data_IF_572007823619
#
_entry.id   IF_572007823619
#
_cell.length_a   1.000
_cell.length_b   1.000
_cell.length_c   1.000
_cell.angle_alpha   90.00
_cell.angle_beta   90.00
_cell.angle_gamma   90.00
#
_symmetry.space_group_name_H-M   'P 1'
#
loop_
_entity.id
_entity.type
_entity.pdbx_description
1 polymer ?
#
# COMPACT_ATOMS: atom_id res chain seq x y z
N UNK A 1 -19.40 -3.15 -6.82
CA UNK A 1 -19.98 -3.65 -5.39
C UNK A 1 -18.91 -3.37 -4.29
N UNK A 2 -19.38 -2.75 -2.78
CA UNK A 2 -18.35 -3.33 -2.04
C UNK A 2 -18.79 -4.62 -1.35
N UNK A 3 -17.58 -4.78 -1.06
CA UNK A 3 -16.82 -6.58 -0.38
C UNK A 3 -17.06 -5.88 1.56
N UNK A 4 -17.61 -6.01 2.23
CA UNK A 4 -17.14 -6.08 3.56
C UNK A 4 -16.76 -7.26 3.62
N UNK A 5 -15.33 -6.75 4.66
CA UNK A 5 -15.09 -7.48 5.08
C UNK A 5 -14.85 -8.08 6.68
N UNK A 6 -14.50 -9.16 7.57
CA UNK A 6 -14.58 -9.74 8.44
C UNK A 6 -14.45 -8.21 9.97
N UNK A 7 -15.46 -8.14 10.74
CA UNK A 7 -15.01 -7.59 11.69
C UNK A 7 -13.66 -8.07 12.39
N UNK A 8 -12.37 -7.64 12.31
CA UNK A 8 -11.35 -8.04 13.52
C UNK A 8 -11.50 -7.32 14.82
N UNK A 9 -11.30 -8.42 15.54
CA UNK A 9 -11.40 -7.80 17.13
C UNK A 9 -10.11 -7.99 17.37
N UNK A 10 -9.11 -7.37 19.06
CA UNK A 10 -8.29 -8.03 19.47
C UNK A 10 -7.77 -9.04 20.43
N UNK A 11 -9.43 -9.74 20.54
CA UNK A 11 -8.76 -11.11 21.84
C UNK A 11 -7.71 -11.75 21.27
N UNK A 12 -7.88 -12.34 20.01
CA UNK A 12 -6.52 -13.10 19.63
C UNK A 12 -5.39 -12.74 19.18
N UNK A 13 -5.12 -11.64 19.69
CA UNK A 13 -3.27 -10.70 19.33
C UNK A 13 -2.70 -10.95 20.57
N UNK A 14 -0.96 -11.23 19.81
CA UNK A 14 -0.38 -11.91 21.08
C UNK A 14 0.80 -10.47 21.13
N UNK A 15 1.40 -10.18 21.56
CA UNK A 15 2.54 -9.79 21.28
C UNK A 15 3.84 -10.17 20.75
N UNK A 16 3.98 -9.89 19.31
CA UNK A 16 5.06 -10.23 18.96
C UNK A 16 6.52 -9.40 18.29
N UNK A 17 7.75 -10.06 18.27
CA UNK A 17 8.69 -9.59 18.09
C UNK A 17 8.85 -9.43 16.21
N UNK A 18 8.74 -8.06 16.33
CA UNK A 18 8.74 -7.85 14.40
C UNK A 18 10.15 -8.60 13.49
N UNK A 19 10.93 -8.51 14.19
CA UNK A 19 12.44 -8.99 13.83
C UNK A 19 12.14 -10.42 13.73
N UNK A 20 11.30 -11.33 14.39
CA UNK A 20 11.42 -12.37 14.51
C UNK A 20 10.22 -12.90 12.92
N UNK A 21 9.09 -12.18 12.97
CA UNK A 21 8.09 -12.39 11.73
C UNK A 21 8.69 -11.50 10.62
N UNK A 22 9.47 -10.56 10.66
CA UNK A 22 9.50 -9.92 9.34
C UNK A 22 11.20 -9.88 8.92
N UNK A 23 11.12 -10.68 7.50
CA UNK A 23 12.53 -10.35 7.49
C UNK A 23 12.81 -10.32 5.15
N UNK A 24 13.43 -9.68 4.88
CA UNK A 24 13.83 -9.31 3.57
C UNK A 24 11.92 -8.88 2.95
N UNK A 25 11.40 -7.73 3.16
CA UNK A 25 10.26 -7.68 3.05
C UNK A 25 9.42 -8.88 2.88
N UNK A 26 9.16 -9.18 3.61
CA UNK A 26 8.22 -11.14 3.55
C UNK A 26 8.11 -11.14 5.00
N UNK A 27 6.53 -11.16 5.54
CA UNK A 27 6.38 -11.56 6.80
C UNK A 27 5.97 -13.20 6.83
N UNK A 28 6.25 -13.84 7.70
CA UNK A 28 5.86 -15.14 7.99
C UNK A 28 4.58 -15.17 9.08
N UNK A 29 3.77 -15.89 9.01
CA UNK A 29 2.75 -16.36 9.84
C UNK A 29 2.97 -16.77 10.88
N UNK A 30 2.11 -16.89 11.95
CA UNK A 30 2.47 -17.26 13.54
C UNK A 30 1.24 -16.73 14.27
N UNK A 31 1.19 -17.55 15.17
CA UNK A 31 0.44 -17.65 16.60
C UNK A 31 0.22 -16.13 16.83
N UNK A 32 -1.22 -15.83 17.73
CA UNK A 32 -0.50 -14.30 18.16
C UNK A 32 -1.31 -13.53 16.78
N UNK A 33 -1.44 -13.79 15.70
CA UNK A 33 -1.81 -13.10 14.29
C UNK A 33 -3.05 -13.19 14.24
N UNK A 34 -3.91 -12.24 13.85
CA UNK A 34 -5.09 -12.34 12.58
C UNK A 34 -4.61 -12.16 11.29
N UNK A 35 -5.42 -13.16 10.69
CA UNK A 35 -5.04 -13.29 9.38
C UNK A 35 -6.46 -13.42 8.51
N UNK A 36 -6.55 -12.51 8.00
CA UNK A 36 -8.11 -12.74 6.63
C UNK A 36 -7.50 -12.28 5.23
N UNK A 37 -8.41 -12.45 4.31
CA UNK A 37 -8.16 -12.34 2.76
C UNK A 37 -9.08 -11.27 2.04
N UNK A 38 -8.70 -10.39 1.30
CA UNK A 38 -9.10 -10.12 0.22
C UNK A 38 -9.08 -10.67 -1.50
N UNK A 39 -10.10 -10.89 -2.09
CA UNK A 39 -9.90 -11.34 -3.18
C UNK A 39 -10.80 -10.46 -4.35
N UNK A 40 -10.35 -9.86 -5.35
CA UNK A 40 -11.18 -9.30 -6.10
C UNK A 40 -10.87 -9.88 -7.83
N UNK A 41 -11.99 -9.93 -7.92
CA UNK A 41 -12.23 -10.13 -10.03
C UNK A 41 -13.23 -9.33 -10.48
N UNK A 42 -13.18 -9.15 -11.28
CA UNK A 42 -13.99 -8.45 -12.41
C UNK A 42 -15.05 -9.46 -13.13
N UNK A 43 -16.83 -9.59 -13.14
CA UNK A 43 -17.10 -10.02 -13.47
C UNK A 43 -16.58 -10.76 -15.31
N UNK A 44 -17.04 -11.67 -16.16
CA UNK A 44 -16.61 -11.73 -17.57
C UNK A 44 -17.10 -10.92 -18.13
N UNK A 45 -18.95 -10.51 -18.10
CA UNK A 45 -19.68 -9.83 -18.43
C UNK A 45 -19.02 -8.12 -18.79
N UNK A 46 -17.64 -7.89 -17.51
CA UNK A 46 -17.38 -6.59 -17.93
C UNK A 46 -16.21 -6.35 -19.15
N UNK A 47 -16.47 -5.13 -19.58
CA UNK A 47 -15.93 -4.94 -21.06
C UNK A 47 -14.88 -4.10 -20.59
N UNK A 48 -15.03 -3.11 -19.25
CA UNK A 48 -13.47 -2.06 -19.32
C UNK A 48 -13.09 -2.85 -17.79
N UNK A 49 -11.46 -2.45 -17.52
CA UNK A 49 -10.67 -2.29 -16.27
C UNK A 49 -11.38 -2.11 -15.21
N UNK A 50 -10.99 -2.16 -14.06
CA UNK A 50 -11.32 -1.34 -12.73
C UNK A 50 -10.03 -1.30 -11.90
N UNK A 51 -10.53 -0.78 -11.00
CA UNK A 51 -9.15 -0.75 -9.49
C UNK A 51 -10.01 -1.13 -8.33
N UNK A 52 -9.23 -1.59 -7.69
CA UNK A 52 -9.81 -1.86 -6.07
C UNK A 52 -9.16 -1.18 -5.68
N UNK A 53 -9.50 -0.11 -4.71
CA UNK A 53 -9.22 0.67 -3.28
C UNK A 53 -9.40 -0.23 -1.93
N UNK A 54 -8.65 -0.47 -0.93
CA UNK A 54 -8.60 -1.45 0.19
C UNK A 54 -8.62 -0.57 1.20
N UNK A 55 -9.58 -0.35 1.98
CA UNK A 55 -9.54 0.70 3.39
C UNK A 55 -10.12 -0.55 4.76
N UNK A 56 -9.02 0.00 5.78
CA UNK A 56 -8.85 -0.53 7.07
C UNK A 56 -9.96 0.31 8.11
N UNK A 57 -11.26 0.37 8.55
CA UNK A 57 -11.88 1.34 8.71
C UNK A 57 -12.09 0.81 10.93
N UNK A 58 -11.30 1.11 11.54
CA UNK A 58 -11.34 1.25 12.74
C UNK A 58 -12.42 1.93 13.59
N UNK A 59 -13.27 1.54 14.61
CA UNK A 59 -14.31 1.77 14.91
C UNK A 59 -14.36 2.32 16.45
N UNK A 60 -13.17 1.21 16.80
CA UNK A 60 -12.58 1.16 18.16
C UNK A 60 -11.54 1.12 18.24
N UNK A 61 -10.21 1.66 19.23
CA UNK A 61 -9.56 1.66 19.37
C UNK A 61 -8.94 1.92 21.00
N UNK A 62 -7.94 0.96 21.60
CA UNK A 62 -7.52 1.33 23.01
C UNK A 62 -6.60 2.80 22.92
N UNK A 63 -6.73 3.25 24.18
CA UNK A 63 -5.84 4.93 24.20
C UNK A 63 -4.77 4.60 23.92
N UNK A 64 -4.08 3.14 24.71
CA UNK A 64 -2.64 3.19 24.60
C UNK A 64 -2.18 3.25 23.11
N UNK A 65 -2.75 3.13 22.08
CA UNK A 65 -2.56 2.02 20.73
C UNK A 65 -2.65 4.00 19.96
N UNK A 66 -3.61 4.82 20.75
CA UNK A 66 -3.41 6.44 20.01
C UNK A 66 -2.17 6.76 20.25
N UNK A 67 -2.00 8.09 19.11
CA UNK A 67 -0.99 9.10 18.81
C UNK A 67 -0.57 9.58 20.09
N UNK A 68 -1.19 9.38 20.63
CA UNK A 68 -0.93 9.82 22.49
C UNK A 68 -0.67 8.76 23.71
N UNK A 69 -0.74 7.43 23.36
CA UNK A 69 -0.79 6.61 24.06
C UNK A 69 0.53 5.79 24.05
N UNK A 70 1.16 5.09 24.98
CA UNK A 70 2.73 4.92 25.62
C UNK A 70 3.08 3.67 24.65
N UNK A 71 1.83 2.58 23.76
CA UNK A 71 1.94 1.65 23.11
C UNK A 71 1.68 2.21 21.56
N UNK A 72 2.18 3.29 21.12
CA UNK A 72 1.64 4.02 19.75
C UNK A 72 2.36 3.69 18.75
N UNK A 73 2.00 3.13 18.18
CA UNK A 73 2.13 2.42 16.67
C UNK A 73 2.77 1.08 17.53
N UNK A 74 1.94 0.18 18.04
CA UNK A 74 2.16 -1.22 18.65
C UNK A 74 0.95 -2.08 17.49
N UNK A 75 0.21 -1.31 17.50
CA UNK A 75 -0.84 -2.30 17.02
C UNK A 75 -0.79 -2.07 15.27
N UNK A 76 -0.21 -3.26 14.61
CA UNK A 76 0.15 -3.46 13.20
C UNK A 76 -0.91 -4.49 11.81
N UNK A 77 -0.68 -3.12 10.56
CA UNK A 77 -1.37 -4.06 10.06
C UNK A 77 -0.04 -4.13 8.74
N UNK A 78 -0.34 -5.45 7.91
CA UNK A 78 0.44 -5.39 6.61
C UNK A 78 -0.65 -6.29 5.61
N UNK A 79 -0.23 -5.51 4.52
CA UNK A 79 -0.75 -6.24 3.67
C UNK A 79 0.25 -6.61 2.70
N UNK A 80 -0.32 -8.39 2.43
CA UNK A 80 0.63 -9.40 1.58
C UNK A 80 0.06 -9.98 0.59
N UNK A 81 0.68 -10.12 -0.31
CA UNK A 81 0.15 -10.79 -2.27
C UNK A 81 0.19 -12.17 -1.47
N UNK A 82 -1.06 -13.13 -1.94
CA UNK A 82 -0.78 -14.53 -2.14
C UNK A 82 -1.44 -15.09 -3.40
N UNK A 83 -1.49 -16.38 -3.94
CA UNK A 83 -1.52 -16.97 -4.72
C UNK A 83 -3.02 -17.76 -4.41
N UNK A 84 -4.32 -17.40 -4.46
CA UNK A 84 -5.19 -18.05 -3.95
C UNK A 84 -5.53 -19.13 -4.41
N UNK A 85 -4.93 -20.04 -6.02
CA UNK A 85 -4.81 -21.20 -6.06
C UNK A 85 -3.89 -22.12 -5.20
N UNK A 86 -2.80 -22.03 -4.32
CA UNK A 86 -1.93 -22.40 -3.76
C UNK A 86 -2.33 -22.46 -2.45
N UNK A 87 -3.38 -21.59 -1.85
CA UNK A 87 -3.62 -21.12 -0.57
C UNK A 87 -5.37 -20.76 -0.38
N UNK A 88 -5.84 -21.89 -0.50
CA UNK A 88 -7.46 -22.27 -0.56
C UNK A 88 -8.21 -21.82 0.92
N UNK A 89 -7.22 -22.28 1.85
CA UNK A 89 -7.98 -22.01 3.42
C UNK A 89 -7.40 -21.11 3.65
N UNK A 90 -7.80 -19.91 4.37
CA UNK A 90 -7.23 -18.68 5.36
C UNK A 90 -7.30 -18.16 6.41
N UNK A 91 -6.63 -18.89 7.14
CA UNK A 91 -6.79 -18.35 9.04
C UNK A 91 -5.14 -18.74 9.28
N UNK A 92 -4.78 -17.77 10.44
CA UNK A 92 -3.58 -18.00 10.70
C UNK A 92 -3.29 -19.49 11.22
N UNK A 93 -3.85 -20.67 11.50
CA UNK A 93 -3.38 -21.82 11.44
C UNK A 93 -2.85 -22.78 10.20
N UNK A 94 -3.87 -22.74 9.53
CA UNK A 94 -3.86 -22.96 7.91
C UNK A 94 -2.54 -22.43 7.28
N UNK A 95 -1.95 -21.26 7.44
CA UNK A 95 -0.96 -20.24 6.92
C UNK A 95 0.67 -20.12 8.01
N UNK A 96 0.32 -20.92 9.59
CA UNK A 96 1.35 -21.08 10.03
C UNK A 96 2.88 -21.29 9.56
N UNK A 97 3.36 -20.67 9.72
CA UNK A 97 4.96 -20.78 9.28
C UNK A 97 5.06 -20.42 7.90
N UNK A 98 4.23 -19.82 7.28
CA UNK A 98 4.22 -19.65 5.79
C UNK A 98 4.78 -18.28 5.80
N UNK A 99 5.28 -17.88 4.83
CA UNK A 99 5.72 -16.69 4.83
C UNK A 99 5.55 -16.07 3.18
N UNK A 100 4.94 -14.72 2.97
CA UNK A 100 4.42 -13.74 1.83
C UNK A 100 4.97 -12.53 1.57
N UNK A 101 5.26 -11.95 0.60
CA UNK A 101 5.74 -10.67 -0.03
C UNK A 101 4.39 -9.35 0.80
N UNK A 102 5.02 -8.48 1.46
CA UNK A 102 4.44 -7.51 2.17
C UNK A 102 4.68 -6.39 0.95
N UNK A 103 3.34 -5.77 1.07
CA UNK A 103 3.12 -5.09 -0.02
C UNK A 103 2.73 -3.69 0.38
N UNK A 104 2.24 -3.61 2.12
CA UNK A 104 2.50 -2.24 2.36
C UNK A 104 2.24 -2.69 4.07
N UNK A 105 3.11 -1.92 4.72
CA UNK A 105 2.54 -1.97 6.18
C UNK A 105 2.27 -0.91 6.84
N UNK A 106 1.72 -0.63 8.25
CA UNK A 106 1.83 0.45 9.17
C UNK A 106 1.23 0.02 10.44
N UNK A 107 0.93 1.26 11.17
CA UNK A 107 0.52 1.09 12.51
C UNK A 107 -0.80 1.68 12.82
N UNK A 108 -1.78 1.33 13.44
CA UNK A 108 -3.54 1.46 13.78
C UNK A 108 -3.28 2.53 14.92
N UNK A 109 -2.91 4.22 14.61
CA UNK A 109 -3.10 4.65 15.82
C UNK A 109 -4.15 5.93 15.99
N UNK A 110 -5.51 5.81 15.52
CA UNK A 110 -6.51 6.44 15.38
C UNK A 110 -8.01 5.59 14.63
N UNK A 111 -8.99 6.18 15.58
CA UNK A 111 -10.31 5.61 14.76
C UNK A 111 -10.16 6.25 13.58
N UNK A 112 -11.28 5.87 12.35
CA UNK A 112 -11.54 6.81 10.89
C UNK A 112 -11.06 4.99 10.12
N UNK A 113 -11.12 5.94 8.63
CA UNK A 113 -10.79 4.85 7.69
C UNK A 113 -9.22 5.51 7.08
N UNK A 114 -8.59 4.27 6.87
CA UNK A 114 -7.15 4.27 6.75
C UNK A 114 -7.41 3.51 5.21
N UNK A 115 -6.84 4.61 4.09
CA UNK A 115 -6.88 4.01 2.71
C UNK A 115 -5.22 2.73 3.11
N UNK A 116 -5.43 1.79 2.57
CA UNK A 116 -3.87 0.85 2.21
C UNK A 116 -3.40 0.72 1.43
N UNK A 117 -4.57 0.18 0.38
CA UNK A 117 -4.02 0.19 -1.29
C UNK A 117 -5.00 0.71 -2.22
N UNK A 118 -4.51 0.91 -3.79
CA UNK A 118 -5.20 1.00 -4.80
C UNK A 118 -4.46 0.18 -5.49
N UNK A 119 -4.96 -0.76 -6.66
CA UNK A 119 -4.71 -1.72 -7.39
C UNK A 119 -5.32 -1.73 -8.57
N UNK A 120 -4.85 -1.76 -9.88
CA UNK A 120 -5.42 -1.98 -11.34
C UNK A 120 -5.60 -2.78 -11.42
N UNK A 121 -6.82 -3.71 -11.68
CA UNK A 121 -7.80 -4.51 -11.65
C UNK A 121 -7.98 -4.56 -13.12
N UNK A 122 -7.00 -5.85 -13.41
CA UNK A 122 -7.68 -5.70 -15.29
C UNK A 122 -8.39 -6.86 -15.37
N UNK A 123 -9.41 -6.74 -16.82
CA UNK A 123 -10.28 -7.51 -17.27
C UNK A 123 -9.02 -9.35 -17.30
N UNK A 124 -9.83 -10.18 -16.94
CA UNK A 124 -9.73 -11.69 -16.62
C UNK A 124 -8.33 -11.90 -15.13
N UNK A 125 -7.97 -10.67 -14.67
CA UNK A 125 -7.45 -11.07 -13.39
C UNK A 125 -7.75 -10.89 -12.23
N UNK A 126 -7.09 -11.82 -11.18
CA UNK A 126 -7.37 -12.12 -9.90
C UNK A 126 -6.57 -11.11 -9.03
N UNK A 127 -7.17 -10.30 -8.44
CA UNK A 127 -6.37 -9.35 -7.19
C UNK A 127 -6.69 -10.56 -6.07
N UNK A 128 -5.38 -11.02 -5.01
CA UNK A 128 -5.85 -11.62 -4.27
C UNK A 128 -4.36 -10.96 -3.19
N UNK A 129 -5.09 -10.73 -2.09
CA UNK A 129 -4.37 -10.09 -0.85
C UNK A 129 -4.78 -10.99 0.87
N UNK A 130 -3.74 -11.12 1.48
CA UNK A 130 -4.11 -11.21 3.06
C UNK A 130 -3.77 -9.71 3.49
N UNK A 131 -4.57 -9.84 4.48
CA UNK A 131 -4.67 -8.49 5.38
C UNK A 131 -3.96 -9.26 7.13
N UNK A 132 -3.43 -9.15 7.40
CA UNK A 132 -2.86 -9.50 8.30
C UNK A 132 -2.62 -8.43 9.68
N UNK A 133 -3.13 -8.29 11.22
CA UNK A 133 -2.66 -7.85 11.99
C UNK A 133 -1.96 -8.43 13.26
N UNK A 134 -1.01 -7.54 13.80
CA UNK A 134 -0.25 -8.28 15.33
C UNK A 134 -0.17 -6.81 16.18
N UNK A 135 0.62 -7.23 17.16
CA UNK A 135 0.57 -6.28 17.94
C UNK A 135 2.32 -6.38 18.15
N UNK A 136 3.15 -5.22 18.08
CA UNK A 136 4.98 -5.26 17.92
C UNK A 136 4.85 -4.88 19.24
N UNK A 137 5.80 -6.58 19.80
CA UNK A 137 5.86 -6.46 21.01
C UNK A 137 7.09 -5.13 21.94
N UNK A 138 7.84 -4.66 21.08
CA UNK A 138 9.01 -4.15 21.32
C UNK A 138 8.16 -2.84 21.86
N UNK A 139 7.22 -2.08 20.83
CA UNK A 139 6.45 -1.08 21.00
C UNK A 139 4.92 -1.19 22.21
N UNK A 140 5.25 -2.34 22.85
CA UNK A 140 3.77 -2.37 23.59
C UNK A 140 4.11 -2.23 25.07
N UNK A 141 3.56 -1.27 25.70
CA UNK A 141 3.74 -0.83 27.26
C UNK A 141 2.70 -1.43 27.60
N UNK A 142 2.54 -1.54 29.29
CA UNK A 142 1.71 -2.13 29.80
C UNK A 142 0.36 -1.49 30.18
N UNK A 143 0.72 -0.31 29.59
CA UNK A 143 -0.72 -0.39 29.50
C UNK A 143 -2.23 -0.29 28.89
N UNK A 144 -1.63 -1.34 27.51
CA UNK A 144 -2.63 -2.37 26.99
C UNK A 144 -3.03 -3.41 27.54
N UNK A 145 -2.54 -3.88 28.87
CA UNK A 145 -2.94 -4.69 29.70
C UNK A 145 -3.79 -5.92 29.07
N UNK A 146 -3.96 -6.77 30.27
CA UNK A 146 -4.88 -8.11 29.56
C UNK A 146 -6.66 -8.14 29.30
N UNK A 147 -6.99 -6.70 29.60
CA UNK A 147 -8.00 -6.39 28.70
C UNK A 147 -8.19 -5.29 28.12
N UNK A 148 -7.41 -4.84 27.42
CA UNK A 148 -6.91 -3.65 26.60
C UNK A 148 -7.04 -3.66 25.02
N UNK A 149 -6.54 -4.86 24.78
CA UNK A 149 -6.84 -5.19 23.05
C UNK A 149 -7.72 -4.47 22.83
N UNK A 150 -8.77 -3.89 23.14
CA UNK A 150 -10.08 -3.56 22.68
C UNK A 150 -9.80 -2.97 21.27
N UNK A 151 -9.36 -3.25 19.92
CA UNK A 151 -10.15 -2.76 18.83
C UNK A 151 -10.89 -2.76 18.30
N UNK A 152 -11.72 -2.56 17.14
CA UNK A 152 -12.58 -3.20 16.58
C UNK A 152 -11.79 -2.40 14.60
N UNK A 153 -11.80 -3.02 13.95
CA UNK A 153 -11.38 -2.67 12.59
C UNK A 153 -12.72 -3.68 11.87
N UNK A 154 -13.10 -2.48 10.98
CA UNK A 154 -13.72 -4.00 9.38
C UNK A 154 -12.65 -3.77 8.08
N UNK A 155 -12.56 -4.37 6.73
CA UNK A 155 -12.05 -3.82 6.43
C UNK A 155 -12.66 -3.71 5.01
N UNK A 156 -12.97 -2.75 4.37
CA UNK A 156 -13.63 -2.66 3.11
C UNK A 156 -13.16 -2.34 1.83
N UNK A 157 -13.23 -2.71 0.58
CA UNK A 157 -13.06 -3.02 -0.42
C UNK A 157 -14.09 -2.68 -1.55
N UNK A 158 -13.69 -1.84 -2.54
CA UNK A 158 -14.15 -1.15 -3.07
C UNK A 158 -13.85 -1.39 -4.58
N UNK A 159 -14.40 -1.91 -5.56
CA UNK A 159 -14.00 -2.15 -6.76
C UNK A 159 -14.74 -0.76 -7.75
N UNK A 160 -14.17 0.05 -8.12
CA UNK A 160 -14.70 1.13 -9.03
C UNK A 160 -14.15 0.78 -10.94
N UNK A 161 -14.99 0.96 -11.73
CA UNK A 161 -14.50 0.76 -13.08
C UNK A 161 -13.51 2.12 -13.60
N UNK A 162 -12.87 1.68 -14.07
CA UNK A 162 -12.26 2.80 -15.28
C UNK A 162 -11.08 2.31 -14.42
N UNK A 163 -9.78 2.94 -15.20
CA UNK A 163 -8.31 3.13 -15.04
C UNK A 163 -7.92 3.97 -13.95
N UNK A 164 -6.98 3.23 -12.80
CA UNK A 164 -6.30 3.78 -11.81
C UNK A 164 -5.77 5.35 -12.65
N UNK A 165 -6.07 6.23 -11.30
CA UNK A 165 -5.44 8.03 -11.66
C UNK A 165 -3.93 7.46 -11.97
N UNK A 166 -3.82 8.10 -12.68
CA UNK A 166 -2.00 8.53 -13.11
C UNK A 166 -1.04 8.78 -11.56
N UNK A 167 -1.27 9.45 -11.19
CA UNK A 167 -0.99 9.95 -9.97
C UNK A 167 -0.51 8.56 -8.81
N UNK A 168 -1.62 7.80 -8.85
CA UNK A 168 -2.01 6.56 -7.58
C UNK A 168 -1.08 5.62 -8.67
N UNK A 169 -0.76 5.71 -9.91
CA UNK A 169 -0.03 4.47 -10.04
C UNK A 169 1.18 4.59 -10.09
N UNK A 170 1.79 5.86 -10.67
CA UNK A 170 3.23 6.29 -9.87
C UNK A 170 3.46 6.26 -8.33
N UNK A 171 2.72 6.56 -7.63
CA UNK A 171 3.02 6.45 -5.71
C UNK A 171 2.75 4.96 -5.69
N UNK A 172 1.92 4.17 -6.26
CA UNK A 172 2.23 2.55 -6.17
C UNK A 172 3.55 2.05 -6.87
N UNK A 173 4.06 2.38 -7.68
CA UNK A 173 5.54 1.71 -8.43
C UNK A 173 6.14 2.26 -7.44
N UNK A 174 6.73 3.24 -6.65
CA UNK A 174 7.00 3.97 -5.37
C UNK A 174 7.37 3.06 -4.20
N UNK A 175 5.89 3.22 -3.67
CA UNK A 175 5.80 2.09 -2.47
C UNK A 175 5.68 0.97 -2.48
N UNK A 176 5.69 0.13 -3.48
CA UNK A 176 5.70 -1.32 -4.04
C UNK A 176 7.02 -2.25 -3.93
N UNK A 177 8.36 -0.91 -4.27
CA UNK A 177 9.61 -1.16 -4.44
C UNK A 177 10.01 -0.98 -3.61
N UNK A 178 11.37 -2.54 -3.64
CA UNK A 178 12.22 -1.98 -2.26
C UNK A 178 13.09 -1.00 -2.30
N UNK A 179 13.36 -0.03 -1.05
CA UNK A 179 13.82 1.15 -0.99
C UNK A 179 15.46 1.11 -0.58
N UNK A 180 16.47 1.78 -1.17
CA UNK A 180 17.97 1.70 -0.57
C UNK A 180 17.87 3.04 0.07
N UNK A 181 18.11 3.49 1.16
CA UNK A 181 18.54 4.25 1.74
C UNK A 181 20.00 5.06 1.31
N UNK A 182 19.81 6.59 1.25
CA UNK A 182 20.61 7.21 1.28
C UNK A 182 20.63 8.21 2.14
N UNK A 183 21.68 8.29 3.30
CA UNK A 183 22.22 9.58 4.10
C UNK A 183 22.79 10.71 3.46
N UNK A 184 22.30 11.84 3.69
CA UNK A 184 23.39 13.14 2.52
C UNK A 184 22.51 14.18 3.88
N UNK A 185 23.48 14.73 4.58
CA UNK A 185 23.77 16.12 5.42
C UNK A 185 22.63 15.85 6.29
N UNK A 186 22.64 14.40 7.09
CA UNK A 186 22.02 14.00 8.04
C UNK A 186 20.45 13.69 7.67
N UNK A 187 20.07 13.72 6.17
CA UNK A 187 18.54 13.57 6.15
C UNK A 187 18.74 11.82 4.93
N UNK A 188 17.99 10.82 5.42
CA UNK A 188 18.08 9.69 5.14
C UNK A 188 16.98 9.91 3.92
N UNK A 189 17.49 9.78 2.74
CA UNK A 189 16.02 9.30 1.61
C UNK A 189 16.05 8.01 1.30
N UNK A 190 14.66 7.56 0.81
CA UNK A 190 14.51 6.78 0.47
C UNK A 190 14.48 6.25 -1.34
N UNK A 191 15.25 5.69 -1.74
CA UNK A 191 15.73 5.78 -3.33
C UNK A 191 14.81 4.59 -3.56
N UNK A 192 13.91 4.00 -4.41
CA UNK A 192 13.52 3.11 -5.24
C UNK A 192 14.29 3.07 -6.76
N UNK A 193 15.62 2.46 -7.03
CA UNK A 193 16.70 2.82 -7.90
C UNK A 193 15.85 1.80 -9.36
N UNK A 194 14.76 0.97 -8.92
CA UNK A 194 14.38 0.50 -10.62
C UNK A 194 13.31 1.31 -11.02
N UNK A 195 12.63 2.23 -11.03
CA UNK A 195 11.65 3.16 -11.32
C UNK A 195 12.49 4.52 -11.49
N UNK A 196 13.71 4.53 -10.57
CA UNK A 196 14.17 5.65 -10.48
C UNK A 196 13.06 7.09 -9.90
N UNK A 197 12.76 6.50 -8.53
CA UNK A 197 11.82 7.34 -7.70
C UNK A 197 12.23 7.71 -6.51
N UNK A 198 12.22 8.98 -5.65
CA UNK A 198 12.82 8.81 -4.50
C UNK A 198 11.54 9.77 -3.82
N UNK A 199 11.55 9.94 -2.53
CA UNK A 199 10.46 10.64 -1.60
C UNK A 199 11.60 11.63 -0.96
N UNK A 200 11.10 13.12 -1.10
CA UNK A 200 12.00 14.07 -0.56
C UNK A 200 11.27 14.40 0.80
N UNK A 201 11.81 15.32 0.80
CA UNK A 201 11.54 15.78 2.80
C UNK A 201 9.87 16.68 3.22
N UNK A 202 9.47 16.94 1.79
CA UNK A 202 8.57 17.33 1.96
C UNK A 202 7.04 15.98 2.05
N UNK A 203 7.51 14.62 1.47
CA UNK A 203 6.99 13.54 1.39
C UNK A 203 6.28 13.57 0.07
N UNK A 204 7.02 14.27 -0.94
CA UNK A 204 6.65 14.06 -2.59
C UNK A 204 7.43 12.76 -3.02
N UNK A 205 6.93 12.26 -3.95
CA UNK A 205 7.83 11.36 -4.75
C UNK A 205 8.01 11.83 -5.67
N UNK A 206 9.36 11.88 -5.99
CA UNK A 206 10.21 12.60 -7.71
C UNK A 206 11.03 11.11 -8.20
N UNK A 207 10.74 11.73 -9.59
CA UNK A 207 11.70 11.00 -10.12
C UNK A 207 13.52 11.96 -10.06
N UNK A 208 14.34 10.57 -10.03
CA UNK A 208 15.53 11.49 -10.12
C UNK A 208 16.25 10.49 -11.30
N UNK A 209 18.03 11.14 -11.08
CA UNK A 209 18.84 10.76 -12.02
C UNK A 209 18.97 11.75 -13.07
N UNK A 210 20.04 11.27 -14.26
CA UNK A 210 20.49 11.87 -15.09
C UNK A 210 19.11 11.37 -16.71
N UNK A 211 18.91 10.44 -16.29
CA UNK A 211 17.63 10.11 -17.44
C UNK A 211 16.55 8.92 -17.36
N UNK A 212 15.82 9.61 -16.09
CA UNK A 212 14.80 8.30 -15.54
C UNK A 212 13.52 8.39 -17.00
N UNK A 213 13.04 7.02 -16.68
CA UNK A 213 11.69 6.97 -17.72
C UNK A 213 10.49 7.51 -17.33
N UNK A 214 10.56 8.99 -17.49
CA UNK A 214 9.90 9.71 -16.98
C UNK A 214 8.87 10.64 -18.48
N UNK A 215 9.15 10.24 -19.54
CA UNK A 215 8.52 11.12 -20.63
C UNK A 215 7.11 10.42 -20.70
N UNK A 216 5.85 12.00 -20.84
CA UNK A 216 5.00 11.10 -21.93
C UNK A 216 4.26 11.92 -22.80
N UNK A 217 3.57 11.68 -23.52
CA UNK A 217 2.56 12.31 -24.57
C UNK A 217 1.80 13.21 -23.81
N UNK A 218 2.13 14.29 -24.09
CA UNK A 218 0.97 15.23 -23.45
C UNK A 218 0.36 16.35 -25.01
N UNK A 219 -0.59 16.84 -24.43
CA UNK A 219 -1.29 17.94 -25.52
C UNK A 219 -1.25 17.60 -27.29
N UNK A 220 -2.04 16.28 -27.03
CA UNK A 220 -1.92 15.57 -28.54
C UNK A 220 -3.01 16.29 -29.42
N UNK A 221 -2.25 16.43 -30.58
CA UNK A 221 -3.82 16.76 -31.67
C UNK A 221 -4.47 15.99 -32.03
N UNK A 222 -3.87 14.20 -31.77
CA UNK A 222 -4.19 13.02 -31.96
C UNK A 222 -4.08 12.22 -30.77
N UNK A 223 -4.82 12.06 -30.24
CA UNK A 223 -4.87 11.06 -28.89
C UNK A 223 -4.93 9.78 -28.79
N UNK A 224 -5.73 8.94 -30.08
CA UNK A 224 -5.47 7.43 -30.70
C UNK A 224 -4.27 6.97 -31.57
N UNK A 225 -3.80 8.63 -31.79
CA UNK A 225 -2.53 8.21 -32.86
C UNK A 225 -1.39 8.30 -31.86
N UNK A 226 -0.87 8.71 -31.07
CA UNK A 226 0.24 9.72 -30.28
C UNK A 226 1.54 9.11 -30.56
N UNK A 227 2.21 10.06 -31.28
CA UNK A 227 3.46 10.49 -31.31
C UNK A 227 4.50 11.55 -30.98
N UNK A 228 5.02 11.76 -31.05
CA UNK A 228 6.19 12.53 -31.26
C UNK A 228 5.50 13.53 -32.38
N UNK A 229 5.29 13.50 -33.52
CA UNK A 229 4.51 13.84 -34.41
C UNK A 229 2.80 14.72 -34.13
N UNK A 230 2.50 13.74 -33.66
CA UNK A 230 0.78 14.52 -32.89
C UNK A 230 0.79 14.93 -31.61
N UNK A 231 1.91 14.84 -30.46
CA UNK A 231 1.91 15.65 -29.34
C UNK A 231 3.19 15.86 -28.90
N UNK A 232 3.24 16.85 -28.03
CA UNK A 232 4.30 17.45 -27.02
C UNK A 232 5.00 16.37 -26.36
N UNK A 233 6.33 16.16 -26.20
CA UNK A 233 6.91 15.48 -25.36
C UNK A 233 7.34 16.31 -23.97
N UNK A 234 6.28 15.59 -22.98
CA UNK A 234 6.67 16.27 -21.86
C UNK A 234 6.89 15.61 -20.54
N UNK A 235 7.83 16.03 -19.64
CA UNK A 235 8.71 14.94 -18.42
C UNK A 235 8.17 15.19 -17.38
N UNK A 236 7.69 13.77 -16.62
CA UNK A 236 7.14 13.93 -15.21
C UNK A 236 8.31 14.15 -14.08
N UNK A 237 7.60 15.47 -13.76
CA UNK A 237 8.96 16.13 -11.94
C UNK A 237 8.57 14.94 -11.30
N UNK A 238 7.17 14.71 -10.97
CA UNK A 238 6.68 14.03 -9.80
C UNK A 238 5.58 13.83 -9.31
N UNK A 239 4.68 13.47 -8.19
CA UNK A 239 3.61 13.67 -7.60
C UNK A 239 3.77 14.81 -6.37
N UNK A 240 3.12 15.53 -6.33
CA UNK A 240 3.06 16.79 -5.16
C UNK A 240 1.95 17.01 -4.66
N UNK A 241 1.08 16.84 -3.54
CA UNK A 241 -0.29 16.73 -3.14
C UNK A 241 -1.25 16.00 -3.70
N UNK A 242 -0.57 14.55 -4.48
CA UNK A 242 -1.59 13.82 -4.84
C UNK A 242 -1.35 14.22 -6.75
N UNK A 243 -1.26 15.10 -7.02
CA UNK A 243 -1.23 15.73 -8.34
C UNK A 243 0.20 15.79 -9.23
N UNK A 244 0.13 14.93 -10.06
CA UNK A 244 1.40 15.05 -11.37
C UNK A 244 2.04 16.01 -11.78
N UNK A 245 2.93 16.57 -11.29
CA UNK A 245 3.63 17.25 -11.56
C UNK A 245 4.29 17.29 -13.17
N UNK A 246 4.42 18.28 -14.45
CA UNK A 246 4.72 18.21 -16.27
C UNK A 246 5.81 19.49 -15.89
N UNK A 247 7.12 19.02 -16.69
CA UNK A 247 7.82 20.23 -17.25
C UNK A 247 7.65 19.90 -18.92
N UNK A 248 7.47 21.19 -19.34
CA UNK A 248 7.79 20.50 -21.31
C UNK A 248 9.53 20.19 -21.07
N UNK A 249 9.11 18.88 -22.59
CA UNK A 249 11.10 18.44 -22.57
C UNK A 249 11.85 19.23 -23.60
N UNK A 250 10.88 20.29 -24.41
CA UNK A 250 11.59 21.57 -25.40
C UNK A 250 11.38 22.34 -24.89
N UNK A 251 12.81 23.29 -25.01
CA UNK A 251 12.56 24.78 -24.80
C UNK A 251 11.84 25.45 -25.40
N UNK A 252 10.97 26.25 -25.05
CA UNK A 252 10.22 27.29 -25.97
C UNK A 252 11.29 28.41 -26.84
N UNK A 253 11.27 28.13 -27.76
CA UNK A 253 12.21 29.22 -28.62
C UNK A 253 11.18 30.54 -28.44
N UNK A 254 12.77 31.45 -28.45
CA UNK A 254 12.18 32.33 -28.33
C UNK A 254 11.61 32.87 -29.74
#
# INVERSE_FOLDING_TARGET
>A
DSVKGSNITGSDLLLLDENQIINNNRITITSGMVVTNITAKLKSSCTLDGYLTINLKTTTLNSGFTSSGNSTGALKYVLASYNPSTYTTISTSALNGKTFDILTTGSITSTGTLKIKDAQLSKDTTLAYLVIFYIDGDKANNDIGSNSTNFKTSIEATVTQGKLPFATQITNLYNDAIKTPVTNNSITYQYDTTNSLMKDIGNNIRYYGANPNNHIYFNCSDYSNQSSSTCEIWRIIGIFNGKVKLIRGSQIGD
#
